data_IF_023093672482
#
_entry.id   IF_023093672482
#
_cell.length_a   1.000
_cell.length_b   1.000
_cell.length_c   1.000
_cell.angle_alpha   90.00
_cell.angle_beta   90.00
_cell.angle_gamma   90.00
#
_symmetry.space_group_name_H-M   'P 1'
#
loop_
_entity.id
_entity.type
_entity.pdbx_description
1 polymer ?
#
# COMPACT_ATOMS: atom_id res chain seq x y z
N UNK A 1 9.22 18.99 -2.22
CA UNK A 1 9.09 17.70 -2.43
C UNK A 1 10.58 17.59 -1.52
N UNK A 2 10.68 16.34 -0.32
CA UNK A 2 12.25 16.21 -0.28
C UNK A 2 11.95 14.24 -0.25
N UNK A 3 13.42 14.07 -0.69
CA UNK A 3 14.10 12.55 -0.34
C UNK A 3 14.81 12.80 0.58
N UNK A 4 14.95 11.32 1.57
CA UNK A 4 16.24 11.22 2.26
C UNK A 4 17.30 10.21 1.75
N UNK A 5 18.10 10.79 2.08
CA UNK A 5 19.52 9.06 1.62
C UNK A 5 20.32 8.84 2.90
N UNK A 6 20.08 7.82 3.50
CA UNK A 6 20.77 7.22 4.50
C UNK A 6 21.96 6.41 4.37
N UNK A 7 23.15 7.12 4.91
CA UNK A 7 24.61 5.94 4.70
C UNK A 7 24.91 5.28 5.79
N UNK A 8 25.90 4.16 6.01
CA UNK A 8 27.01 3.63 7.21
C UNK A 8 28.03 4.85 6.92
N UNK A 9 29.06 4.82 7.64
CA UNK A 9 30.01 5.18 8.03
C UNK A 9 30.97 5.23 6.60
N UNK A 10 31.01 4.12 5.73
CA UNK A 10 32.04 3.81 5.00
C UNK A 10 31.45 4.52 3.51
N UNK A 11 30.22 5.01 3.20
CA UNK A 11 29.60 5.91 2.34
C UNK A 11 29.37 6.91 2.45
N UNK A 12 29.59 7.44 3.56
CA UNK A 12 28.77 8.59 4.35
C UNK A 12 29.24 9.77 3.51
N UNK A 13 30.71 9.77 3.65
CA UNK A 13 31.76 10.91 2.83
C UNK A 13 31.27 11.37 1.57
N UNK A 14 31.52 10.20 1.16
CA UNK A 14 31.15 10.21 -0.58
C UNK A 14 29.87 10.78 -0.78
N UNK A 15 28.56 10.00 0.14
CA UNK A 15 27.64 10.39 -0.22
C UNK A 15 27.22 12.08 -0.10
N UNK A 16 27.69 12.46 1.44
CA UNK A 16 27.28 13.89 1.16
C UNK A 16 27.95 14.82 0.07
N UNK A 17 29.66 14.47 0.00
CA UNK A 17 30.39 15.49 -1.28
C UNK A 17 29.27 15.33 -2.37
N UNK A 18 28.79 14.02 -2.87
CA UNK A 18 28.24 14.03 -4.11
C UNK A 18 27.16 14.85 -4.03
N UNK A 19 26.16 14.59 -2.84
CA UNK A 19 25.18 15.32 -2.97
C UNK A 19 24.71 16.92 -3.17
N UNK A 20 26.56 17.03 -2.02
CA UNK A 20 26.57 18.88 -1.95
C UNK A 20 27.07 19.01 -3.53
N UNK A 21 28.11 18.59 -4.31
CA UNK A 21 28.37 19.01 -5.38
C UNK A 21 27.00 19.14 -6.88
N UNK A 22 26.49 18.19 -6.39
CA UNK A 22 24.96 17.92 -7.50
C UNK A 22 24.12 19.01 -7.23
N UNK A 23 24.07 20.19 -5.76
CA UNK A 23 23.01 20.74 -4.95
C UNK A 23 21.82 20.18 -4.58
N UNK A 24 22.05 19.06 -4.04
CA UNK A 24 20.79 17.85 -4.09
C UNK A 24 20.45 18.64 -2.13
N UNK A 25 20.22 19.88 -2.51
CA UNK A 25 19.74 20.53 -0.97
C UNK A 25 17.79 21.02 -1.04
N UNK A 26 17.74 21.09 0.41
CA UNK A 26 16.11 21.48 0.16
C UNK A 26 16.37 23.09 0.84
N UNK A 27 14.99 23.76 0.82
CA UNK A 27 14.51 25.06 1.50
C UNK A 27 14.00 24.65 2.87
N UNK A 28 14.26 25.79 3.32
CA UNK A 28 13.92 25.59 4.75
C UNK A 28 13.07 25.59 5.35
N UNK A 29 11.67 25.83 4.93
CA UNK A 29 10.45 25.29 4.93
C UNK A 29 9.96 23.79 5.18
N UNK A 30 10.59 23.17 3.84
CA UNK A 30 10.30 22.01 2.87
C UNK A 30 11.25 21.74 4.66
N UNK A 31 12.52 21.61 4.56
CA UNK A 31 13.32 20.83 5.83
C UNK A 31 12.40 20.62 7.25
N UNK A 32 11.74 21.97 7.84
CA UNK A 32 10.35 22.04 8.57
C UNK A 32 9.53 21.26 9.04
N UNK A 33 8.74 21.25 7.48
CA UNK A 33 7.31 20.06 7.47
C UNK A 33 8.24 18.88 7.42
N UNK A 34 9.51 18.31 7.26
CA UNK A 34 9.72 17.39 7.30
C UNK A 34 10.12 16.76 8.65
N UNK A 35 10.78 17.72 9.56
CA UNK A 35 11.12 17.45 10.78
C UNK A 35 10.03 17.15 11.51
N UNK A 36 8.83 18.17 11.38
CA UNK A 36 7.60 17.97 12.05
C UNK A 36 7.06 16.91 11.86
N UNK A 37 6.88 16.26 10.70
CA UNK A 37 6.36 15.27 10.06
C UNK A 37 7.05 13.93 10.94
N UNK A 38 8.35 14.01 11.05
CA UNK A 38 9.08 12.94 11.76
C UNK A 38 8.55 12.73 12.95
N UNK A 39 8.37 13.98 13.78
CA UNK A 39 7.53 13.89 15.35
C UNK A 39 6.76 13.00 15.87
N UNK A 40 5.89 12.97 14.55
CA UNK A 40 4.40 12.13 14.67
C UNK A 40 4.73 10.67 13.64
N UNK A 41 5.56 10.58 13.25
CA UNK A 41 6.01 9.50 12.76
C UNK A 41 5.38 7.70 13.30
N UNK A 42 6.12 7.84 14.31
CA UNK A 42 5.61 6.35 15.11
C UNK A 42 4.20 6.34 15.58
N UNK A 43 3.63 7.53 16.01
CA UNK A 43 1.80 7.63 15.87
C UNK A 43 1.35 7.05 15.25
N UNK A 44 1.61 7.78 13.62
CA UNK A 44 1.22 7.12 12.81
C UNK A 44 1.06 6.35 12.07
N UNK A 45 2.11 5.85 12.15
CA UNK A 45 2.77 4.09 11.29
C UNK A 45 2.02 2.68 13.05
N UNK A 46 1.56 3.39 13.74
CA UNK A 46 1.13 2.45 14.84
C UNK A 46 -0.85 2.51 14.15
N UNK A 47 -1.16 3.72 14.16
CA UNK A 47 -1.96 3.93 13.59
C UNK A 47 -2.39 2.57 12.26
N UNK A 48 -1.77 3.14 11.09
CA UNK A 48 -1.23 2.30 10.00
C UNK A 48 -1.85 1.09 10.06
N UNK A 49 -1.14 0.54 11.10
CA UNK A 49 -0.82 -0.82 11.15
C UNK A 49 -2.13 -1.51 11.93
N UNK A 50 -2.74 -0.52 12.63
CA UNK A 50 -3.92 -1.28 13.71
C UNK A 50 -5.27 -1.40 12.17
N UNK A 51 -5.01 0.05 11.49
CA UNK A 51 -5.97 -0.06 10.89
C UNK A 51 -5.92 -1.00 9.26
N UNK A 52 -4.78 -0.98 8.47
CA UNK A 52 -4.08 -2.36 8.10
C UNK A 52 -4.33 -3.92 8.28
N UNK A 53 -4.28 -4.37 9.27
CA UNK A 53 -4.34 -5.62 9.82
C UNK A 53 -6.11 -5.70 10.03
N UNK A 54 -6.75 -4.99 10.15
CA UNK A 54 -8.19 -4.85 10.42
C UNK A 54 -8.84 -4.83 9.06
N UNK A 55 -8.76 -4.07 8.20
CA UNK A 55 -9.02 -4.35 7.26
C UNK A 55 -8.50 -5.37 6.37
N UNK A 56 -7.00 -6.21 6.39
CA UNK A 56 -6.99 -7.51 6.13
C UNK A 56 -7.60 -8.61 6.67
N UNK A 57 -8.10 -8.59 7.62
CA UNK A 57 -9.04 -9.52 8.12
C UNK A 57 -10.11 -9.62 7.72
N UNK A 58 -10.52 -8.34 7.74
CA UNK A 58 -12.54 -8.33 7.22
C UNK A 58 -12.32 -8.98 5.09
N UNK A 59 -11.21 -8.30 4.75
CA UNK A 59 -11.05 -8.88 3.23
C UNK A 59 -10.90 -10.27 3.16
N UNK A 60 -10.18 -10.80 4.36
CA UNK A 60 -9.60 -12.30 4.18
C UNK A 60 -11.44 -13.08 4.36
N UNK A 61 -11.88 -12.57 4.81
CA UNK A 61 -13.04 -13.17 5.18
C UNK A 61 -14.28 -12.90 3.98
N UNK A 62 -14.13 -11.78 2.60
CA UNK A 62 -14.87 -11.58 1.66
C UNK A 62 -14.82 -12.77 0.98
N UNK A 63 -16.00 -13.55 0.34
CA UNK A 63 -16.28 -14.35 -0.67
C UNK A 63 -15.60 -13.86 -2.11
N UNK A 64 -15.46 -12.93 -2.33
CA UNK A 64 -14.68 -12.29 -3.36
C UNK A 64 -12.95 -12.13 -3.68
N UNK A 65 -12.42 -12.30 -2.37
CA UNK A 65 -11.22 -12.86 -2.34
C UNK A 65 -10.85 -13.90 -2.13
N UNK A 66 -9.51 -14.09 -2.97
CA UNK A 66 -8.41 -15.62 -3.49
C UNK A 66 -7.75 -15.28 -2.31
N UNK A 67 -7.08 -14.30 -2.11
CA UNK A 67 -5.68 -13.69 -1.01
C UNK A 67 -5.70 -12.64 -0.72
N UNK A 68 -4.89 -12.72 1.15
CA UNK A 68 -4.44 -11.14 1.35
C UNK A 68 -3.36 -11.44 1.13
N UNK A 69 -2.08 -10.69 0.61
CA UNK A 69 -0.98 -10.51 1.18
C UNK A 69 -0.74 -9.36 2.23
N UNK A 70 -1.13 -9.59 3.14
CA UNK A 70 -0.40 -8.75 4.18
C UNK A 70 0.19 -9.39 5.47
N UNK A 71 1.67 -9.11 5.26
CA UNK A 71 2.44 -9.75 6.14
C UNK A 71 2.05 -10.23 7.97
N UNK A 72 1.55 -9.78 8.37
CA UNK A 72 0.90 -10.04 9.77
C UNK A 72 -0.48 -10.88 9.48
N UNK A 73 -0.83 -11.11 8.23
CA UNK A 73 -1.33 -12.61 8.45
C UNK A 73 -0.79 -13.49 8.56
N UNK A 74 -1.21 -14.88 9.33
CA UNK A 74 -0.70 -16.08 9.24
C UNK A 74 -0.37 -16.77 7.66
N UNK A 75 -1.49 -17.01 7.12
CA UNK A 75 -2.10 -16.77 5.33
C UNK A 75 -0.92 -16.26 4.78
N UNK A 76 -0.22 -15.02 4.93
CA UNK A 76 0.46 -14.81 3.67
C UNK A 76 2.21 -15.54 3.67
N UNK A 77 2.22 -15.42 2.45
CA UNK A 77 3.66 -16.06 2.02
C UNK A 77 4.71 -15.22 2.27
N UNK A 78 5.63 -16.13 3.41
CA UNK A 78 6.55 -15.08 4.01
C UNK A 78 6.39 -14.59 5.54
N UNK A 79 5.49 -15.28 6.26
CA UNK A 79 4.77 -14.28 7.27
C UNK A 79 6.29 -14.83 8.44
N UNK A 80 6.68 -15.90 9.08
CA UNK A 80 7.54 -16.06 9.15
C UNK A 80 8.97 -15.33 9.09
N UNK A 81 9.04 -15.05 8.31
CA UNK A 81 10.21 -13.40 8.35
C UNK A 81 9.62 -12.73 8.89
N UNK A 82 8.92 -11.86 8.14
CA UNK A 82 7.77 -10.43 9.22
C UNK A 82 8.15 -11.22 10.64
N UNK A 83 7.70 -11.99 10.88
CA UNK A 83 7.82 -12.24 12.47
C UNK A 83 9.18 -12.04 12.93
N UNK A 84 9.89 -12.63 12.33
CA UNK A 84 11.60 -12.99 12.97
C UNK A 84 12.28 -11.17 13.01
N UNK A 85 11.97 -10.57 11.62
CA UNK A 85 12.70 -9.51 11.14
C UNK A 85 12.27 -8.21 11.49
N UNK A 86 10.49 -7.92 12.17
CA UNK A 86 9.82 -6.82 11.59
C UNK A 86 9.43 -6.73 13.21
N UNK A 87 9.05 -5.27 13.54
CA UNK A 87 8.39 -4.80 15.24
C UNK A 87 7.12 -4.49 14.58
N UNK A 88 7.09 -4.71 13.61
CA UNK A 88 5.58 -4.01 12.95
C UNK A 88 5.39 -3.71 11.04
N UNK A 89 4.10 -3.47 10.98
CA UNK A 89 4.01 -2.94 9.46
C UNK A 89 3.36 -1.55 9.45
N UNK A 90 3.64 -1.56 8.23
CA UNK A 90 2.42 -0.31 7.79
C UNK A 90 1.21 -0.59 7.01
N UNK A 91 0.54 0.74 6.31
CA UNK A 91 -0.98 0.91 5.60
C UNK A 91 -1.02 0.23 4.26
N UNK A 92 0.69 -0.11 3.69
CA UNK A 92 0.66 -0.92 2.20
C UNK A 92 0.26 -2.30 1.98
N UNK A 93 -0.74 -2.56 1.35
CA UNK A 93 -0.61 -4.21 1.25
C UNK A 93 -1.62 -3.89 -0.54
N UNK A 94 -1.91 -6.18 -0.52
CA UNK A 94 -2.28 -6.28 -1.51
C UNK A 94 -3.50 -7.58 -1.45
N UNK A 95 -4.11 -7.93 -1.84
CA UNK A 95 -5.04 -8.59 -2.34
C UNK A 95 -5.55 -9.39 -4.01
N UNK A 96 -5.91 -10.30 -3.94
CA UNK A 96 -6.17 -11.08 -5.12
C UNK A 96 -7.57 -11.49 -5.13
N UNK A 97 -8.25 -11.14 -6.36
CA UNK A 97 -10.21 -11.34 -6.43
C UNK A 97 -9.67 -12.65 -6.93
N UNK A 98 -10.66 -13.67 -6.88
CA UNK A 98 -11.13 -14.89 -7.13
C UNK A 98 -11.08 -15.06 -8.71
N UNK A 99 -11.70 -13.89 -9.21
CA UNK A 99 -11.74 -13.54 -10.60
C UNK A 99 -11.21 -12.36 -11.48
N UNK A 100 -10.44 -12.40 -12.45
CA UNK A 100 -10.41 -11.14 -13.30
C UNK A 100 -11.40 -10.58 -13.57
N UNK A 101 -11.27 -9.06 -13.67
CA UNK A 101 -12.08 -8.13 -14.05
C UNK A 101 -11.75 -7.77 -15.14
N UNK A 102 -12.98 -7.71 -16.13
CA UNK A 102 -13.10 -7.03 -16.99
C UNK A 102 -13.13 -5.52 -17.12
N UNK A 103 -13.13 -4.47 -18.02
CA UNK A 103 -13.18 -3.49 -17.87
C UNK A 103 -13.90 -2.05 -17.56
N UNK A 104 -15.10 -2.98 -17.31
CA UNK A 104 -16.83 -2.84 -16.77
C UNK A 104 -16.79 -2.87 -15.70
N UNK A 105 -16.35 -4.32 -15.06
CA UNK A 105 -15.98 -4.91 -13.85
C UNK A 105 -15.21 -3.78 -12.98
N UNK A 106 -14.11 -3.55 -13.46
CA UNK A 106 -13.08 -2.26 -13.06
C UNK A 106 -13.69 -1.03 -12.74
N UNK A 107 -14.00 -0.69 -13.58
CA UNK A 107 -15.06 0.59 -13.51
C UNK A 107 -15.88 0.42 -12.13
N UNK A 108 -16.93 -0.48 -12.28
CA UNK A 108 -17.89 -0.65 -11.15
C UNK A 108 -17.27 -0.90 -10.16
N UNK A 109 -15.83 -1.23 -9.62
CA UNK A 109 -15.53 -1.65 -8.49
C UNK A 109 -14.79 -0.64 -8.25
N UNK A 110 -13.84 0.56 -8.81
CA UNK A 110 -12.59 1.39 -8.52
C UNK A 110 -13.82 2.63 -8.78
N UNK A 111 -14.91 2.76 -9.58
CA UNK A 111 -15.16 4.09 -9.10
C UNK A 111 -15.97 4.44 -8.02
N UNK A 112 -16.31 5.91 -7.42
CA UNK A 112 -17.38 6.09 -6.19
C UNK A 112 -17.06 5.97 -5.55
N UNK A 113 -15.82 5.70 -4.82
CA UNK A 113 -15.01 5.77 -3.51
C UNK A 113 -15.41 6.91 -3.05
N UNK A 114 -15.58 6.92 -1.28
CA UNK A 114 -15.50 8.48 -1.01
C UNK A 114 -14.35 8.78 0.05
N UNK A 115 -13.66 7.45 0.09
CA UNK A 115 -12.36 7.49 0.90
C UNK A 115 -11.08 7.05 0.21
N UNK A 116 -10.75 6.04 -0.70
CA UNK A 116 -10.09 5.76 -1.48
C UNK A 116 -10.13 6.21 -3.00
N UNK A 117 -8.54 6.73 -3.07
CA UNK A 117 -8.15 7.53 -4.27
C UNK A 117 -7.20 6.42 -5.01
N UNK A 118 -7.77 6.90 -6.40
CA UNK A 118 -6.79 6.39 -7.31
C UNK A 118 -5.67 7.01 -7.58
N UNK A 119 -4.25 6.46 -6.90
CA UNK A 119 -3.13 7.20 -7.17
C UNK A 119 -1.78 6.05 -6.92
N UNK A 120 -0.79 6.18 -7.39
CA UNK A 120 0.16 5.01 -7.52
C UNK A 120 1.03 5.60 -5.84
N UNK A 121 1.31 6.64 -5.62
CA UNK A 121 1.78 7.23 -4.25
C UNK A 121 1.51 6.28 -2.66
N UNK A 122 1.85 6.04 -1.87
CA UNK A 122 1.19 5.17 -0.80
C UNK A 122 2.32 5.90 0.24
N UNK A 123 1.80 5.90 1.45
CA UNK A 123 2.55 6.39 3.40
C UNK A 123 2.17 7.66 3.38
N UNK A 124 0.87 8.63 3.04
CA UNK A 124 -0.03 9.20 3.21
C UNK A 124 -0.52 9.25 4.31
N UNK A 125 -1.77 10.21 4.26
CA UNK A 125 -2.43 10.22 5.38
C UNK A 125 -3.73 9.55 4.59
N UNK A 126 -3.86 9.71 3.24
CA UNK A 126 -5.02 9.23 2.67
C UNK A 126 -4.67 7.63 1.94
N UNK A 127 -6.14 7.04 2.43
CA UNK A 127 -6.70 5.83 1.79
C UNK A 127 -6.00 5.89 0.38
N UNK A 128 -5.46 5.08 -0.36
CA UNK A 128 -5.36 4.96 -1.64
C UNK A 128 -5.93 3.81 -2.42
N UNK A 129 -6.36 3.58 -3.67
CA UNK A 129 -6.43 1.97 -3.95
C UNK A 129 -6.04 1.97 -5.35
N UNK A 130 -5.04 0.85 -6.02
CA UNK A 130 -5.00 0.32 -7.38
C UNK A 130 -5.61 -1.32 -7.92
N UNK A 131 -5.66 -1.26 -9.47
CA UNK A 131 -5.83 -2.46 -9.65
C UNK A 131 -4.78 -2.85 -10.12
N UNK A 132 -4.19 -4.23 -10.66
CA UNK A 132 -3.41 -4.36 -11.48
C UNK A 132 -3.99 -5.75 -12.12
N UNK A 133 -3.89 -5.80 -13.39
CA UNK A 133 -4.38 -7.79 -13.93
C UNK A 133 -2.66 -8.46 -14.04
N UNK A 134 -3.31 -9.40 -14.21
CA UNK A 134 -1.93 -10.37 -14.22
C UNK A 134 -0.78 -10.36 -15.28
N UNK A 135 -1.71 -9.88 -16.24
CA UNK A 135 -0.99 -9.92 -17.35
C UNK A 135 0.45 -8.79 -17.56
N UNK A 136 -0.62 -7.72 -17.10
CA UNK A 136 0.61 -6.31 -16.68
C UNK A 136 1.65 -6.56 -15.75
N UNK A 137 1.65 -7.40 -14.58
CA UNK A 137 2.28 -7.59 -13.92
C UNK A 137 3.63 -8.51 -14.47
N UNK A 138 3.30 -9.62 -15.39
CA UNK A 138 4.17 -10.67 -16.28
C UNK A 138 5.10 -9.84 -17.10
N UNK A 139 4.19 -8.96 -18.00
CA UNK A 139 5.47 -8.11 -18.60
C UNK A 139 6.40 -7.47 -18.23
N UNK A 140 6.41 -7.20 -16.37
CA UNK A 140 7.67 -6.45 -15.93
C UNK A 140 8.16 -7.67 -15.49
N UNK A 141 7.80 -8.84 -15.04
CA UNK A 141 8.04 -10.15 -14.11
C UNK A 141 8.62 -11.21 -15.38
N UNK A 142 9.45 -11.01 -16.39
CA UNK A 142 9.36 -12.24 -17.44
C UNK A 142 10.04 -13.82 -16.96
N UNK A 143 10.60 -13.56 -16.18
CA UNK A 143 11.60 -14.65 -15.42
C UNK A 143 11.14 -14.75 -14.24
N UNK A 144 9.85 -14.70 -14.14
CA UNK A 144 9.27 -15.45 -12.69
C UNK A 144 7.47 -15.94 -12.86
N UNK A 145 6.92 -14.93 -13.62
CA UNK A 145 5.53 -14.68 -13.53
C UNK A 145 4.86 -13.74 -12.33
N UNK A 146 3.62 -14.24 -12.74
CA UNK A 146 2.18 -14.26 -11.33
C UNK A 146 2.30 -15.77 -10.82
N UNK A 147 2.07 -15.77 -9.00
CA UNK A 147 1.12 -17.11 -8.92
C UNK A 147 -0.65 -16.71 -8.61
N UNK A 148 -0.98 -16.03 -9.44
CA UNK A 148 -2.72 -15.85 -9.22
C UNK A 148 -2.77 -15.40 -10.59
N UNK A 149 -4.08 -15.54 -10.41
CA UNK A 149 -5.19 -15.33 -11.53
C UNK A 149 -6.29 -14.81 -11.84
N UNK A 150 -6.65 -14.22 -10.43
CA UNK A 150 -7.67 -12.86 -11.20
C UNK A 150 -7.01 -11.73 -10.59
N UNK A 151 -7.80 -10.12 -10.32
CA UNK A 151 -7.10 -9.10 -10.08
C UNK A 151 -6.36 -8.97 -8.61
N UNK A 152 -5.36 -8.18 -9.09
CA UNK A 152 -4.57 -7.83 -7.82
C UNK A 152 -4.99 -6.27 -7.80
N UNK A 153 -5.46 -5.92 -6.62
CA UNK A 153 -5.97 -4.87 -5.78
C UNK A 153 -4.38 -4.12 -4.45
N UNK A 154 -4.27 -3.27 -5.04
CA UNK A 154 -2.99 -3.12 -3.80
C UNK A 154 -3.74 -1.72 -3.23
N UNK A 155 -3.90 -1.73 -1.88
CA UNK A 155 -3.99 -0.44 -1.24
C UNK A 155 -3.36 -0.08 -0.05
N UNK A 156 -3.44 1.32 -0.13
CA UNK A 156 -2.50 2.03 1.37
C UNK A 156 -3.75 2.09 2.12
N UNK A 157 -3.67 2.10 3.50
CA UNK A 157 -4.58 2.11 4.36
C UNK A 157 -4.31 3.38 5.05
N UNK A 158 -4.73 4.66 5.11
CA UNK A 158 -4.49 6.40 5.53
C UNK A 158 -4.80 5.95 7.18
N UNK A 159 -4.96 7.38 7.41
CA UNK A 159 -5.54 7.41 9.10
C UNK A 159 -6.98 7.93 9.25
N UNK A 160 -8.02 7.79 7.90
CA UNK A 160 -9.39 7.52 8.51
C UNK A 160 -9.52 6.62 9.06
N UNK A 161 -11.17 6.78 9.89
CA UNK A 161 -11.84 5.72 10.61
C UNK A 161 -12.11 4.56 9.58
N UNK A 162 -11.15 3.48 10.61
CA UNK A 162 -11.44 2.10 9.86
C UNK A 162 -12.76 1.80 9.63
N UNK A 163 -13.83 1.89 10.08
CA UNK A 163 -15.04 1.19 9.94
C UNK A 163 -15.55 2.38 8.71
N UNK A 164 -15.60 3.31 8.14
CA UNK A 164 -15.71 3.86 7.56
C UNK A 164 -15.02 3.43 6.11
N UNK A 165 -13.69 3.15 5.92
CA UNK A 165 -12.68 2.48 5.25
C UNK A 165 -13.38 0.88 4.72
N UNK A 166 -13.69 0.12 6.08
CA UNK A 166 -14.38 -1.01 5.60
C UNK A 166 -15.73 -0.82 4.88
N UNK A 167 -16.77 -0.21 5.17
CA UNK A 167 -18.02 0.38 4.29
C UNK A 167 -17.87 0.77 2.77
N UNK A 168 -16.91 1.94 2.51
CA UNK A 168 -16.44 2.29 1.42
C UNK A 168 -15.91 1.23 0.86
N UNK A 169 -15.27 0.02 1.24
CA UNK A 169 -14.81 -1.29 0.13
C UNK A 169 -15.87 -2.15 0.19
N UNK A 170 -16.84 -2.12 1.30
CA UNK A 170 -18.22 -3.23 1.18
C UNK A 170 -18.93 -2.42 -0.22
N UNK A 171 -18.93 -1.54 -0.01
CA UNK A 171 -19.97 -0.57 -1.44
C UNK A 171 -19.13 -0.74 -2.59
N UNK A 172 -17.65 -0.67 -2.81
CA UNK A 172 -17.15 -1.27 -4.15
C UNK A 172 -17.35 -2.62 -4.42
N UNK A 173 -17.72 -3.40 -3.30
CA UNK A 173 -18.28 -5.08 -3.84
C UNK A 173 -19.21 -4.90 -3.80
N UNK A 174 -20.01 -4.33 -3.52
CA UNK A 174 -21.64 -4.49 -4.14
C UNK A 174 -21.88 -3.67 -5.63
N UNK A 175 -21.26 -2.58 -5.75
CA UNK A 175 -20.96 -2.21 -7.30
C UNK A 175 -20.81 -3.07 -7.95
N UNK A 176 -19.48 -4.06 -7.92
CA UNK A 176 -18.79 -5.07 -8.50
C UNK A 176 -19.96 -6.30 -9.05
N UNK A 177 -20.88 -6.72 -7.70
CA UNK A 177 -21.67 -7.68 -7.71
C UNK A 177 -22.62 -7.26 -8.76
N UNK A 178 -23.68 -5.89 -8.94
CA UNK A 178 -24.20 -5.55 -9.35
C UNK A 178 -24.57 -5.37 -10.59
N UNK A 179 -22.96 -5.59 -11.65
CA UNK A 179 -22.62 -5.83 -13.09
C UNK A 179 -21.94 -7.52 -13.09
N UNK A 180 -22.01 -7.95 -12.61
CA UNK A 180 -21.82 -9.86 -12.70
C UNK A 180 -22.37 -10.53 -13.25
#
# INVERSE_FOLDING_TARGET
MLGTAVANARCWDRLREYSYLMGQMVDADTAYMASRGLRTLSVRLKQHERSSIEVAHWLAARPEVATVNHPALPSCKGHEFYRRDFSGCNGLFSFVLKERLDDAQLAAYLDNFSHFSMAYSWGGFESLILANQPEELEAIRPAGGVDFSGTLVRLHIGLENVEDLIADLAAGFDRLNGVR
#
